data_IF_251230515623
#
_entry.id   IF_251230515623
#
_cell.length_a   1.000
_cell.length_b   1.000
_cell.length_c   1.000
_cell.angle_alpha   90.00
_cell.angle_beta   90.00
_cell.angle_gamma   90.00
#
_symmetry.space_group_name_H-M   'P 1'
#
loop_
_entity.id
_entity.type
_entity.pdbx_description
1 polymer ?
#
# COMPACT_ATOMS: atom_id res chain seq x y z
N UNK A 1 -10.47 -23.11 -50.06
CA UNK A 1 -9.67 -23.23 -48.77
C UNK A 1 -9.37 -21.54 -48.27
N UNK A 2 -9.84 -21.41 -48.10
CA UNK A 2 -9.77 -19.67 -47.47
C UNK A 2 -9.41 -19.73 -46.09
N UNK A 3 -8.03 -19.73 -45.64
CA UNK A 3 -8.17 -19.48 -44.11
C UNK A 3 -8.44 -18.04 -43.70
N UNK A 4 -9.18 -17.81 -43.10
CA UNK A 4 -9.88 -16.72 -41.67
C UNK A 4 -8.59 -16.75 -40.96
N UNK A 5 -7.51 -16.09 -40.92
CA UNK A 5 -6.74 -15.11 -40.23
C UNK A 5 -8.21 -14.36 -38.73
N UNK A 6 -7.76 -15.04 -37.65
CA UNK A 6 -8.71 -14.44 -36.95
C UNK A 6 -7.36 -13.21 -36.47
N UNK A 7 -8.41 -11.88 -36.93
CA UNK A 7 -7.58 -11.05 -36.11
C UNK A 7 -8.48 -10.82 -34.77
N UNK A 8 -7.14 -11.10 -34.09
CA UNK A 8 -7.38 -11.19 -32.60
C UNK A 8 -7.59 -9.20 -31.90
N UNK A 9 -9.28 -9.24 -31.93
CA UNK A 9 -9.22 -8.09 -31.13
C UNK A 9 -8.92 -7.35 -30.23
N UNK A 10 -8.35 -6.10 -29.93
CA UNK A 10 -7.87 -5.34 -29.39
C UNK A 10 -8.53 -5.75 -27.88
N UNK A 11 -7.45 -6.49 -26.79
CA UNK A 11 -7.48 -6.50 -25.81
C UNK A 11 -7.98 -5.04 -25.14
N UNK A 12 -9.56 -4.62 -24.53
CA UNK A 12 -10.25 -4.03 -24.00
C UNK A 12 -10.04 -4.32 -22.32
N UNK A 13 -10.54 -2.78 -21.71
CA UNK A 13 -10.60 -3.17 -20.44
C UNK A 13 -11.92 -4.12 -19.71
N UNK A 14 -13.10 -3.65 -20.60
CA UNK A 14 -14.00 -4.07 -20.74
C UNK A 14 -14.10 -5.89 -21.09
N UNK A 15 -13.40 -6.29 -21.84
CA UNK A 15 -12.52 -7.65 -22.49
C UNK A 15 -12.53 -8.26 -21.43
N UNK A 16 -11.11 -7.38 -20.70
CA UNK A 16 -10.13 -8.17 -19.82
C UNK A 16 -11.14 -8.40 -18.40
N UNK A 17 -11.98 -7.33 -17.92
CA UNK A 17 -12.81 -7.41 -16.68
C UNK A 17 -13.79 -8.72 -16.62
N UNK A 18 -14.36 -8.66 -17.82
CA UNK A 18 -15.54 -9.70 -18.07
C UNK A 18 -14.67 -10.84 -18.22
N UNK A 19 -13.60 -10.83 -19.01
CA UNK A 19 -12.87 -12.31 -19.17
C UNK A 19 -12.30 -12.82 -17.99
N UNK A 20 -11.92 -11.84 -16.58
CA UNK A 20 -10.97 -12.55 -15.64
C UNK A 20 -11.38 -12.11 -14.36
N UNK A 21 -12.51 -10.51 -13.87
CA UNK A 21 -12.62 -10.72 -12.59
C UNK A 21 -13.35 -11.75 -11.90
N UNK A 22 -14.04 -12.93 -12.39
CA UNK A 22 -14.26 -14.00 -11.69
C UNK A 22 -13.08 -15.01 -11.35
N UNK A 23 -12.45 -15.29 -12.41
CA UNK A 23 -10.97 -15.96 -11.96
C UNK A 23 -10.10 -15.26 -11.17
N UNK A 24 -10.04 -14.14 -10.57
CA UNK A 24 -9.28 -13.36 -10.14
C UNK A 24 -9.67 -13.09 -8.49
N UNK A 25 -10.99 -12.89 -8.54
CA UNK A 25 -11.86 -12.74 -7.18
C UNK A 25 -11.56 -14.41 -6.85
N UNK A 26 -12.10 -15.12 -7.12
CA UNK A 26 -11.47 -16.96 -6.73
C UNK A 26 -10.08 -16.77 -6.24
N UNK A 27 -9.56 -16.50 -6.94
CA UNK A 27 -7.91 -16.71 -6.47
C UNK A 27 -7.12 -15.74 -5.65
N UNK A 28 -7.94 -14.59 -5.06
CA UNK A 28 -8.09 -13.84 -3.90
C UNK A 28 -8.56 -13.88 -3.07
N UNK A 29 -9.79 -14.62 -2.85
CA UNK A 29 -10.60 -15.12 -1.50
C UNK A 29 -9.66 -16.07 -1.29
N UNK A 30 -9.44 -17.18 -1.92
CA UNK A 30 -8.26 -18.24 -1.54
C UNK A 30 -7.18 -17.53 -0.47
N UNK A 31 -6.49 -16.63 -0.82
CA UNK A 31 -5.55 -15.66 -0.60
C UNK A 31 -5.90 -14.79 0.89
N UNK A 32 -6.78 -14.18 0.73
CA UNK A 32 -7.39 -13.67 1.75
C UNK A 32 -8.41 -13.89 2.99
N UNK A 33 -8.30 -15.12 2.38
CA UNK A 33 -10.21 -15.70 3.22
C UNK A 33 -11.28 -15.05 3.43
N UNK A 34 -11.37 -13.81 3.30
CA UNK A 34 -12.30 -13.04 3.04
C UNK A 34 -12.86 -12.63 1.75
N UNK A 35 -14.05 -13.05 1.30
CA UNK A 35 -14.81 -12.49 -0.12
C UNK A 35 -14.98 -11.24 0.20
N UNK A 36 -15.24 -10.37 1.03
CA UNK A 36 -15.06 -9.05 1.08
C UNK A 36 -13.53 -7.93 0.75
N UNK A 37 -13.01 -8.73 1.02
CA UNK A 37 -11.29 -7.81 0.96
C UNK A 37 -11.18 -8.42 -0.61
N UNK A 38 -11.48 -9.38 -1.02
CA UNK A 38 -11.49 -10.19 -2.12
C UNK A 38 -11.94 -9.37 -3.48
N UNK A 39 -12.83 -8.79 -3.23
CA UNK A 39 -14.00 -8.30 -4.07
C UNK A 39 -13.09 -6.51 -4.08
N UNK A 40 -12.70 -6.05 -3.12
CA UNK A 40 -12.05 -4.80 -3.07
C UNK A 40 -10.59 -4.72 -3.77
N UNK A 41 -9.91 -5.55 -3.41
CA UNK A 41 -8.60 -5.76 -4.00
C UNK A 41 -8.70 -6.28 -5.49
N UNK A 42 -9.62 -7.20 -5.98
CA UNK A 42 -10.39 -6.97 -7.72
C UNK A 42 -10.11 -6.07 -8.05
N UNK A 43 -11.30 -5.34 -7.34
CA UNK A 43 -11.64 -3.78 -7.81
C UNK A 43 -10.82 -2.70 -8.21
N UNK A 44 -9.75 -2.67 -7.30
CA UNK A 44 -9.17 -1.96 -7.28
C UNK A 44 -7.33 -2.60 -8.24
N UNK A 45 -7.58 -3.56 -8.05
CA UNK A 45 -6.33 -4.17 -9.54
C UNK A 45 -7.34 -3.41 -10.57
N UNK A 46 -8.48 -3.18 -11.36
CA UNK A 46 -8.82 -3.03 -12.44
C UNK A 46 -8.97 -1.54 -12.32
N UNK A 47 -8.92 -0.77 -11.25
CA UNK A 47 -8.95 0.83 -11.66
C UNK A 47 -7.13 0.91 -11.35
N UNK A 48 -6.36 -0.08 -10.84
CA UNK A 48 -4.90 0.28 -11.52
C UNK A 48 -4.35 -0.15 -13.02
N UNK A 49 -5.02 -1.11 -13.64
CA UNK A 49 -5.38 -1.40 -15.03
C UNK A 49 -5.78 -0.03 -15.72
N UNK A 50 -7.08 0.20 -15.24
CA UNK A 50 -7.37 0.91 -16.26
C UNK A 50 -6.44 2.75 -16.47
N UNK A 51 -5.95 3.09 -14.85
CA UNK A 51 -4.94 3.88 -15.04
C UNK A 51 -3.16 4.17 -15.47
N UNK A 52 -3.23 2.49 -15.82
CA UNK A 52 -1.77 2.16 -15.86
C UNK A 52 -1.21 2.14 -17.81
N UNK A 53 -0.07 1.15 -17.92
CA UNK A 53 0.38 0.90 -19.40
C UNK A 53 -1.20 0.33 -20.35
N UNK A 54 -0.85 0.69 -21.45
CA UNK A 54 -1.71 0.25 -22.62
C UNK A 54 -2.03 -1.12 -22.72
N UNK A 55 -3.22 -2.13 -22.74
CA UNK A 55 -3.37 -3.31 -22.91
C UNK A 55 -2.79 -3.69 -23.50
N UNK A 56 -2.39 -3.26 -24.86
CA UNK A 56 -1.98 -4.24 -26.05
C UNK A 56 -0.40 -4.39 -26.03
N UNK A 57 0.32 -4.29 -24.64
CA UNK A 57 1.10 -4.74 -24.37
C UNK A 57 1.29 -6.17 -23.51
N UNK A 58 0.04 -6.77 -23.28
CA UNK A 58 -0.05 -7.47 -22.40
C UNK A 58 -0.01 -8.82 -22.74
N UNK A 59 0.87 -9.49 -22.87
CA UNK A 59 1.08 -10.75 -23.23
C UNK A 59 -0.09 -12.35 -22.64
N UNK A 60 0.09 -11.98 -21.02
CA UNK A 60 -0.21 -12.65 -20.25
C UNK A 60 -1.03 -12.23 -19.36
N UNK A 61 -2.78 -11.85 -19.47
CA UNK A 61 -3.40 -11.17 -18.89
C UNK A 61 -3.58 -11.91 -17.07
N UNK A 62 -3.32 -12.72 -16.91
CA UNK A 62 -3.14 -13.56 -15.63
C UNK A 62 -2.18 -13.72 -15.02
N UNK A 63 -1.02 -13.76 -15.36
CA UNK A 63 -0.06 -13.51 -14.79
C UNK A 63 0.27 -11.52 -14.28
N UNK A 64 -0.44 -10.98 -15.50
CA UNK A 64 -0.08 -9.32 -15.76
C UNK A 64 -1.44 -8.97 -14.18
N UNK A 65 -2.48 -9.56 -13.91
CA UNK A 65 -3.81 -8.93 -13.40
C UNK A 65 -2.63 -9.32 -11.76
N UNK A 66 -2.04 -10.55 -11.50
CA UNK A 66 -1.64 -10.99 -10.18
C UNK A 66 -0.51 -10.41 -9.97
N UNK A 67 0.34 -10.02 -10.85
CA UNK A 67 1.58 -8.83 -10.23
C UNK A 67 0.78 -7.58 -9.75
N UNK A 68 -0.05 -6.85 -10.40
CA UNK A 68 -0.76 -5.82 -9.57
C UNK A 68 -1.88 -6.18 -8.22
N UNK A 69 -2.79 -7.32 -8.32
CA UNK A 69 -3.14 -7.67 -7.43
C UNK A 69 -2.57 -8.05 -6.07
N UNK A 70 -1.22 -8.26 -6.48
CA UNK A 70 -0.20 -8.45 -5.08
C UNK A 70 0.40 -7.32 -4.56
N UNK A 71 0.28 -6.48 -5.37
CA UNK A 71 0.97 -5.20 -4.98
C UNK A 71 -0.15 -4.21 -4.31
N UNK A 72 -1.40 -4.47 -4.78
CA UNK A 72 -2.89 -4.23 -3.86
C UNK A 72 -3.33 -5.12 -2.47
N UNK A 73 -2.70 -6.28 -2.97
CA UNK A 73 -2.84 -7.04 -1.17
C UNK A 73 -1.51 -6.31 -0.23
N UNK A 74 -0.56 -6.32 -1.05
CA UNK A 74 0.86 -5.53 -0.11
C UNK A 74 0.25 -4.38 0.53
N UNK A 75 -0.64 -3.41 0.08
CA UNK A 75 -0.94 -1.91 0.56
C UNK A 75 -2.03 -2.44 1.42
N UNK A 76 -2.89 -3.17 1.85
CA UNK A 76 -3.93 -3.60 2.19
C UNK A 76 -3.47 -4.38 3.65
N UNK A 77 -2.84 -5.43 3.45
CA UNK A 77 -1.90 -5.58 4.23
C UNK A 77 -1.37 -4.65 5.37
N UNK A 78 -0.51 -3.96 4.77
CA UNK A 78 -0.18 -2.83 5.46
C UNK A 78 -0.68 -1.87 5.93
N UNK A 79 -1.97 -1.52 5.24
CA UNK A 79 -2.92 -0.29 6.15
C UNK A 79 -3.67 -1.18 7.43
N UNK A 80 -4.05 -2.50 7.10
CA UNK A 80 -4.80 -3.53 8.26
C UNK A 80 -3.34 -3.65 9.82
N UNK A 81 -2.30 -3.71 8.95
CA UNK A 81 -1.03 -4.02 10.14
C UNK A 81 -1.18 -2.71 10.99
N UNK A 82 -1.13 -1.43 10.26
CA UNK A 82 -1.00 -0.14 11.35
C UNK A 82 -2.38 -0.09 11.66
N UNK A 83 -3.03 -0.47 11.48
CA UNK A 83 -4.77 -0.01 11.90
C UNK A 83 -4.42 -0.60 13.08
N UNK A 84 -4.13 -2.11 13.06
CA UNK A 84 -4.21 -3.36 14.23
C UNK A 84 -2.92 -2.60 15.58
N UNK A 85 -1.94 -2.12 15.16
CA UNK A 85 -1.32 -1.52 15.85
C UNK A 85 -2.00 -0.46 16.52
N UNK A 86 -2.08 0.54 15.78
CA UNK A 86 -3.05 2.13 16.43
C UNK A 86 -4.13 1.28 17.40
N UNK A 87 -4.85 0.39 17.05
CA UNK A 87 -6.26 -0.07 18.11
C UNK A 87 -5.43 -0.97 19.54
N UNK A 88 -4.66 -1.30 19.73
CA UNK A 88 -3.31 -2.34 20.50
C UNK A 88 -3.03 -0.82 21.38
N UNK A 89 -2.86 0.26 20.66
CA UNK A 89 -2.33 1.25 21.65
C UNK A 89 -3.29 1.75 22.13
N UNK A 90 -4.68 2.17 21.55
CA UNK A 90 -5.62 2.67 21.79
C UNK A 90 -5.99 2.22 23.10
N UNK A 91 -6.19 1.19 22.68
CA UNK A 91 -6.66 0.02 23.97
C UNK A 91 -6.25 0.17 25.45
N UNK A 92 -4.63 0.49 25.37
CA UNK A 92 -3.71 0.83 26.68
C UNK A 92 -4.37 2.33 26.80
N UNK A 93 -4.83 3.20 26.76
CA UNK A 93 -5.27 4.55 27.01
C UNK A 93 -6.31 4.73 27.58
N UNK A 94 -6.32 4.83 29.10
CA UNK A 94 -7.61 4.97 29.96
C UNK A 94 -9.03 6.43 29.47
N UNK A 95 -10.03 5.64 29.17
CA UNK A 95 -11.57 6.31 28.88
C UNK A 95 -10.98 7.36 28.79
N UNK A 96 -10.72 7.97 30.10
CA UNK A 96 -10.91 9.59 30.38
C UNK A 96 -10.02 10.56 29.86
N UNK A 97 -8.70 9.86 29.15
CA UNK A 97 -7.60 10.42 27.89
C UNK A 97 -8.18 9.98 26.97
N UNK A 98 -8.95 9.14 26.70
CA UNK A 98 -9.04 8.68 25.17
C UNK A 98 -9.39 9.91 24.40
N UNK A 99 -8.64 10.55 23.14
CA UNK A 99 -8.92 10.98 21.96
C UNK A 99 -10.73 10.99 21.95
N UNK A 100 -11.54 12.02 21.12
CA UNK A 100 -12.96 11.79 20.54
C UNK A 100 -12.30 10.97 19.30
N UNK A 101 -13.45 10.01 18.89
CA UNK A 101 -13.60 9.12 18.07
C UNK A 101 -13.26 9.70 16.45
N UNK A 102 -14.11 10.79 16.52
CA UNK A 102 -13.71 11.90 15.01
C UNK A 102 -12.16 12.15 15.56
N UNK A 103 -11.27 12.73 16.03
CA UNK A 103 -9.84 12.88 16.40
C UNK A 103 -9.31 11.60 15.79
N UNK A 104 -9.13 10.56 16.89
CA UNK A 104 -8.74 9.14 16.49
C UNK A 104 -8.63 8.79 15.03
N UNK A 105 -9.87 9.15 14.22
CA UNK A 105 -9.89 8.80 12.89
C UNK A 105 -8.85 9.74 11.91
N UNK A 106 -8.66 10.94 12.46
CA UNK A 106 -7.86 11.71 11.71
C UNK A 106 -6.66 11.45 12.08
N UNK A 107 -6.00 10.53 13.09
CA UNK A 107 -4.93 10.27 13.70
C UNK A 107 -4.34 9.28 12.79
N UNK A 108 -5.52 8.26 12.83
CA UNK A 108 -5.26 6.82 11.68
C UNK A 108 -5.00 7.29 10.62
N UNK A 109 -5.89 7.96 9.79
CA UNK A 109 -5.78 8.70 8.29
C UNK A 109 -4.58 9.27 8.26
N UNK A 110 -3.79 9.96 9.08
CA UNK A 110 -2.67 10.65 8.96
C UNK A 110 -1.88 9.71 9.07
N UNK A 111 -1.54 8.74 10.16
CA UNK A 111 -0.83 7.90 9.73
C UNK A 111 -0.68 7.17 8.64
N UNK A 112 -1.95 6.94 8.12
CA UNK A 112 -1.18 6.15 6.89
C UNK A 112 -1.21 6.69 5.68
N UNK A 113 -1.29 7.98 5.54
CA UNK A 113 -0.50 8.72 4.31
C UNK A 113 0.56 8.84 4.86
N UNK A 114 1.05 9.17 5.99
CA UNK A 114 2.95 8.93 6.46
C UNK A 114 3.33 8.21 5.80
N UNK A 115 2.86 6.41 6.31
CA UNK A 115 3.76 5.33 5.83
C UNK A 115 3.52 5.22 4.06
N UNK A 116 2.31 5.35 3.58
CA UNK A 116 2.31 5.27 2.20
C UNK A 116 3.24 6.55 1.16
N UNK A 117 3.73 7.63 2.20
CA UNK A 117 4.70 8.98 1.41
C UNK A 117 6.08 8.15 1.94
N UNK A 118 6.29 7.67 2.95
CA UNK A 118 7.81 6.59 3.36
C UNK A 118 7.76 5.38 2.48
N UNK A 119 7.00 4.99 1.72
CA UNK A 119 7.10 3.85 0.80
C UNK A 119 6.92 4.10 -0.81
N UNK A 120 7.21 5.57 -0.54
CA UNK A 120 7.90 5.91 -2.28
C UNK A 120 9.44 6.62 -1.92
N UNK A 121 9.76 6.66 -0.69
CA UNK A 121 11.54 7.02 -0.62
C UNK A 121 12.21 5.84 -0.81
N UNK A 122 13.17 5.77 -0.78
CA UNK A 122 14.74 5.28 -1.17
C UNK A 122 15.08 4.71 0.49
N UNK A 123 15.75 3.70 0.77
CA UNK A 123 15.76 3.20 2.17
C UNK A 123 16.81 4.06 2.64
N UNK A 124 17.59 4.85 2.62
CA UNK A 124 18.79 6.05 3.32
C UNK A 124 17.14 7.33 3.69
N UNK A 125 16.37 7.65 2.48
CA UNK A 125 15.88 8.72 2.76
C UNK A 125 14.83 8.47 3.88
N UNK A 126 14.13 7.01 4.47
CA UNK A 126 13.14 6.48 5.13
C UNK A 126 14.14 6.44 6.86
N UNK A 127 15.18 5.75 6.29
CA UNK A 127 16.33 5.41 7.36
C UNK A 127 16.17 7.08 8.63
N UNK A 128 16.64 8.07 7.24
CA UNK A 128 16.88 9.65 8.08
C UNK A 128 15.79 10.58 8.34
N UNK A 129 14.51 10.11 7.64
CA UNK A 129 13.20 10.39 7.82
C UNK A 129 13.32 9.42 9.78
N UNK A 130 13.17 8.19 9.88
CA UNK A 130 13.15 7.77 11.21
C UNK A 130 14.19 8.20 12.06
N UNK A 131 15.49 8.71 11.93
CA UNK A 131 16.51 9.17 12.66
C UNK A 131 16.39 10.74 13.62
N UNK A 132 15.52 11.44 12.45
CA UNK A 132 14.94 12.41 12.65
C UNK A 132 13.96 12.82 13.16
N UNK A 133 12.52 12.17 13.14
CA UNK A 133 10.95 12.01 13.93
C UNK A 133 11.45 11.34 15.36
N UNK A 134 12.30 10.47 15.76
CA UNK A 134 12.55 10.05 17.22
C UNK A 134 13.36 10.50 18.00
N UNK A 135 13.61 12.17 17.30
CA UNK A 135 14.16 12.95 18.33
C UNK A 135 15.52 12.29 18.66
N UNK A 136 16.72 12.68 18.05
CA UNK A 136 17.90 12.49 18.59
C UNK A 136 17.75 12.84 19.86
N UNK A 137 18.33 12.30 21.30
CA UNK A 137 18.12 12.76 22.46
C UNK A 137 20.12 13.40 21.92
N UNK A 138 20.17 14.78 22.28
CA UNK A 138 21.31 15.21 22.58
C UNK A 138 22.68 15.12 21.65
N UNK A 139 22.87 15.82 20.41
CA UNK A 139 24.39 15.98 20.08
C UNK A 139 24.42 17.55 20.38
N UNK A 140 24.23 17.60 21.64
CA UNK A 140 24.51 19.53 21.57
C UNK A 140 26.07 19.28 21.97
N UNK A 141 26.93 20.03 21.81
CA UNK A 141 28.59 20.06 22.49
C UNK A 141 29.46 19.51 23.01
N UNK A 142 30.26 19.21 21.80
CA UNK A 142 31.67 19.48 22.49
C UNK A 142 31.86 20.25 21.95
N UNK A 143 31.73 21.48 22.22
CA UNK A 143 32.75 22.47 21.82
C UNK A 143 33.77 22.59 22.89
N UNK A 144 34.98 21.79 21.93
CA UNK A 144 36.53 21.87 22.33
C UNK A 144 36.60 23.41 21.73
N UNK A 145 36.50 24.02 23.60
CA UNK A 145 37.80 25.43 24.20
C UNK A 145 38.34 24.47 24.81
N UNK A 146 39.79 24.61 24.06
CA UNK A 146 41.07 25.17 24.47
C UNK A 146 40.99 26.11 24.82
N UNK A 147 40.99 26.99 26.13
CA UNK A 147 41.73 27.85 26.42
C UNK A 147 42.32 26.97 27.79
N UNK A 148 42.81 27.80 28.07
CA UNK A 148 44.19 27.50 28.58
C UNK A 148 44.08 27.45 30.69
N UNK A 149 45.16 26.76 31.20
CA UNK A 149 46.17 27.05 32.07
C UNK A 149 46.97 26.00 32.83
N UNK A 150 48.27 26.25 32.26
CA UNK A 150 49.62 25.82 33.13
C UNK A 150 50.49 25.72 32.11
#
# INVERSE_FOLDING_TARGET
>A
MSSISATAAPLTLASLYHAHHGWLKNWLTGRLQSSFDADDVAQDTFMRVMGGEPLTTIRDPKSFLCTIAKRVMIDLFRRNALERAWLEMMAQIPEALAPSAELQQIQLETLQQIDAMLDGLSQKAREAFFALAAGRPDLRRDRRTPDGLR
#
